data_IF_796523276444
#
_entry.id   IF_796523276444
#
_cell.length_a   1.000
_cell.length_b   1.000
_cell.length_c   1.000
_cell.angle_alpha   90.00
_cell.angle_beta   90.00
_cell.angle_gamma   90.00
#
_symmetry.space_group_name_H-M   'P 1'
#
loop_
_entity.id
_entity.type
_entity.pdbx_description
1 polymer ?
#
# COMPACT_ATOMS: atom_id res chain seq x y z
N UNK A 1 -9.33 46.59 3.95
CA UNK A 1 -10.14 45.98 5.10
C UNK A 1 -8.99 45.16 6.03
N UNK A 2 -9.12 46.21 7.10
CA UNK A 2 -8.16 45.90 8.51
C UNK A 2 -8.06 44.50 8.99
N UNK A 3 -6.67 44.26 9.22
CA UNK A 3 -6.27 43.31 10.53
C UNK A 3 -7.01 42.77 11.41
N UNK A 4 -7.30 41.81 11.29
CA UNK A 4 -8.03 40.96 12.86
C UNK A 4 -6.66 40.68 13.60
N UNK A 5 -6.12 41.72 14.07
CA UNK A 5 -5.28 42.03 14.84
C UNK A 5 -5.11 42.92 15.92
N UNK A 6 -5.93 43.20 16.51
CA UNK A 6 -6.35 44.16 17.46
C UNK A 6 -7.68 43.85 18.38
N UNK A 7 -7.74 42.80 19.63
CA UNK A 7 -7.95 43.46 21.07
C UNK A 7 -8.18 42.32 21.84
N UNK A 8 -6.84 42.15 22.57
CA UNK A 8 -6.80 41.79 24.34
C UNK A 8 -5.50 42.29 24.64
N UNK A 9 -5.12 43.31 24.77
CA UNK A 9 -4.58 43.87 26.22
C UNK A 9 -4.92 44.10 27.05
N UNK A 10 -5.15 43.64 28.13
CA UNK A 10 -5.17 44.36 29.55
C UNK A 10 -5.13 43.09 30.42
N UNK A 11 -4.10 43.56 31.15
CA UNK A 11 -3.47 44.40 32.53
C UNK A 11 -3.50 43.04 33.58
N UNK A 12 -2.52 42.12 34.10
CA UNK A 12 -2.37 42.70 35.87
C UNK A 12 -0.68 42.29 35.83
N UNK A 13 -0.18 43.87 36.30
CA UNK A 13 1.37 43.74 37.20
C UNK A 13 0.95 43.08 38.30
N UNK A 14 1.59 42.01 38.22
CA UNK A 14 1.86 42.03 40.13
C UNK A 14 3.64 41.81 40.08
N UNK A 15 4.49 42.53 40.47
CA UNK A 15 5.50 42.69 41.07
C UNK A 15 5.73 41.13 42.31
N UNK A 16 6.79 40.57 42.14
CA UNK A 16 7.59 40.19 43.37
C UNK A 16 8.77 39.28 42.44
N UNK A 17 9.91 39.23 43.15
CA UNK A 17 11.09 39.22 43.35
C UNK A 17 11.45 38.25 42.54
N UNK A 18 12.69 37.80 42.21
CA UNK A 18 13.15 36.43 41.84
C UNK A 18 13.74 35.24 42.76
N UNK A 19 13.06 34.38 42.92
CA UNK A 19 13.84 33.28 43.85
C UNK A 19 13.94 32.29 43.04
N UNK A 20 15.31 32.32 43.06
CA UNK A 20 16.24 31.07 41.86
C UNK A 20 15.55 29.61 42.94
N UNK A 21 14.90 28.99 42.02
CA UNK A 21 14.55 27.32 42.12
C UNK A 21 16.02 26.85 41.82
N UNK A 22 16.25 26.74 43.51
CA UNK A 22 17.73 25.60 43.49
C UNK A 22 17.64 24.67 42.64
N UNK A 23 18.11 24.66 41.15
CA UNK A 23 18.23 23.08 40.07
C UNK A 23 19.54 22.21 41.04
N UNK A 24 18.74 21.65 42.08
CA UNK A 24 19.43 20.48 42.25
C UNK A 24 19.44 19.55 40.82
N UNK A 25 20.73 19.82 40.38
CA UNK A 25 20.86 19.08 39.17
C UNK A 25 19.93 17.10 39.48
N UNK A 26 19.62 16.53 38.33
CA UNK A 26 19.26 15.20 38.32
C UNK A 26 20.40 14.42 38.63
N UNK A 27 20.65 14.10 40.07
CA UNK A 27 21.71 13.16 40.30
C UNK A 27 21.40 11.61 39.45
N UNK A 28 22.13 11.98 38.53
CA UNK A 28 22.32 11.18 37.51
C UNK A 28 22.80 9.43 38.51
N UNK A 29 21.92 8.98 38.96
CA UNK A 29 22.21 7.58 39.52
C UNK A 29 22.76 6.67 38.38
N UNK A 30 24.34 6.52 38.43
CA UNK A 30 25.46 5.75 37.82
C UNK A 30 25.32 4.44 38.01
N UNK A 31 24.59 3.90 37.21
CA UNK A 31 24.60 2.28 36.95
C UNK A 31 25.82 1.77 36.82
N UNK A 32 26.47 1.59 38.31
CA UNK A 32 27.89 0.73 38.54
C UNK A 32 27.55 -0.62 39.08
N UNK A 33 27.67 -1.27 38.06
CA UNK A 33 27.05 -2.85 38.42
C UNK A 33 27.51 -3.42 39.38
N UNK A 34 26.53 -3.29 40.46
CA UNK A 34 26.54 -4.42 41.42
C UNK A 34 24.95 -5.18 41.05
N UNK A 35 24.65 -6.41 40.12
CA UNK A 35 23.74 -7.01 40.35
C UNK A 35 23.52 -7.93 42.33
N UNK A 36 23.17 -6.95 42.67
CA UNK A 36 22.62 -7.12 43.79
C UNK A 36 20.86 -7.37 43.61
N UNK A 37 20.27 -8.19 43.61
CA UNK A 37 18.81 -8.52 43.87
C UNK A 37 18.30 -7.97 44.74
N UNK A 38 16.68 -7.10 44.49
CA UNK A 38 16.05 -6.04 45.15
C UNK A 38 15.50 -7.49 46.51
N UNK A 39 15.92 -6.95 47.34
CA UNK A 39 14.66 -7.20 48.15
C UNK A 39 13.68 -6.77 48.25
N UNK A 40 12.28 -7.51 48.94
CA UNK A 40 11.55 -7.29 49.47
C UNK A 40 11.00 -6.01 49.55
N UNK A 41 11.73 -5.05 50.46
CA UNK A 41 11.31 -3.55 50.78
C UNK A 41 12.19 -3.02 50.10
N UNK A 42 13.08 -3.49 49.42
CA UNK A 42 13.71 -1.84 48.35
C UNK A 42 12.89 -2.30 47.33
N UNK A 43 12.10 -3.57 46.99
CA UNK A 43 11.34 -3.64 45.63
C UNK A 43 10.15 -2.69 45.71
N UNK A 44 9.32 -3.40 47.02
CA UNK A 44 8.31 -2.73 47.62
C UNK A 44 8.12 -0.82 47.25
N UNK A 45 9.67 -0.50 48.16
CA UNK A 45 8.97 0.66 47.80
C UNK A 45 9.83 1.65 47.46
N UNK A 46 10.46 1.06 45.98
CA UNK A 46 10.54 1.47 44.54
C UNK A 46 9.39 1.69 43.70
N UNK A 47 9.05 0.56 43.64
CA UNK A 47 7.24 0.37 42.85
C UNK A 47 6.27 1.19 44.00
N UNK A 48 6.40 1.47 44.85
CA UNK A 48 5.06 2.53 45.72
C UNK A 48 5.32 3.67 45.41
N UNK A 49 6.46 3.98 45.25
CA UNK A 49 6.81 5.39 44.61
C UNK A 49 6.45 6.26 43.53
N UNK A 50 6.59 5.26 42.42
CA UNK A 50 6.44 5.47 41.16
C UNK A 50 6.98 6.51 40.43
N UNK A 51 8.34 6.43 40.75
CA UNK A 51 9.13 7.37 39.95
C UNK A 51 9.92 7.24 39.12
N UNK A 52 8.98 5.90 38.55
CA UNK A 52 10.13 5.28 37.07
C UNK A 52 9.48 6.16 35.88
N UNK A 53 10.52 6.88 35.04
CA UNK A 53 10.59 7.61 33.64
C UNK A 53 10.12 6.86 32.46
N UNK A 54 10.98 5.26 32.17
CA UNK A 54 10.51 4.70 31.72
C UNK A 54 9.41 3.17 32.09
N UNK A 55 9.24 2.26 31.60
CA UNK A 55 8.25 1.18 31.56
C UNK A 55 9.46 0.17 31.42
N UNK A 56 10.80 0.08 31.35
CA UNK A 56 11.93 -0.62 31.41
C UNK A 56 12.87 -0.82 32.70
N UNK A 57 12.21 0.72 32.84
CA UNK A 57 12.79 1.05 34.30
C UNK A 57 11.98 0.29 35.84
N UNK A 58 10.86 -0.23 35.54
CA UNK A 58 9.83 -1.03 35.98
C UNK A 58 10.21 -3.05 35.99
N UNK A 59 10.91 -3.04 34.67
CA UNK A 59 11.02 -4.37 33.84
C UNK A 59 12.14 -4.14 34.98
N UNK A 60 13.41 -3.52 35.07
CA UNK A 60 14.25 -3.65 35.72
C UNK A 60 14.42 -4.19 37.14
N UNK A 61 12.90 -3.60 37.88
CA UNK A 61 13.42 -3.57 39.44
C UNK A 61 12.63 -4.82 39.54
N UNK A 62 11.21 -5.29 38.43
CA UNK A 62 10.73 -7.15 38.56
C UNK A 62 11.80 -7.81 38.37
N UNK A 63 12.34 -8.07 37.34
CA UNK A 63 13.15 -9.03 36.45
C UNK A 63 14.35 -9.23 37.50
N UNK A 64 14.95 -8.46 38.42
CA UNK A 64 15.96 -8.62 39.32
C UNK A 64 15.02 -8.52 40.88
N UNK A 65 14.06 -8.41 41.04
CA UNK A 65 13.40 -8.74 42.34
C UNK A 65 14.05 -10.39 42.62
N UNK A 66 13.99 -10.29 44.11
CA UNK A 66 14.27 -11.87 44.64
C UNK A 66 13.00 -12.37 44.61
N UNK A 67 12.73 -13.82 44.74
CA UNK A 67 11.22 -15.04 44.54
C UNK A 67 10.17 -14.41 45.46
N UNK A 68 11.43 -14.00 46.72
CA UNK A 68 10.06 -13.73 47.66
C UNK A 68 9.76 -12.26 47.71
N UNK A 69 10.27 -11.38 47.34
CA UNK A 69 9.91 -9.92 46.79
C UNK A 69 9.17 -9.89 45.54
N UNK A 70 9.25 -10.84 44.52
CA UNK A 70 8.27 -10.87 43.51
C UNK A 70 7.26 -11.45 44.27
N UNK A 71 7.41 -12.65 44.74
CA UNK A 71 6.31 -12.98 45.33
C UNK A 71 4.92 -12.06 46.12
N UNK A 72 5.92 -10.99 46.93
CA UNK A 72 4.92 -10.10 48.29
C UNK A 72 4.38 -8.97 46.90
N UNK A 73 4.94 -8.62 45.95
CA UNK A 73 5.07 -7.65 45.17
C UNK A 73 3.38 -8.43 44.12
N UNK A 74 3.54 -9.18 43.35
CA UNK A 74 2.35 -9.78 42.97
C UNK A 74 1.21 -10.16 43.79
N UNK A 75 1.35 -10.15 45.06
CA UNK A 75 0.12 -10.90 45.82
C UNK A 75 -0.35 -9.38 46.27
N UNK A 76 0.50 -8.06 46.42
CA UNK A 76 0.05 -7.04 46.41
C UNK A 76 -0.21 -6.33 45.32
N UNK A 77 0.18 -6.48 43.94
CA UNK A 77 -0.46 -5.69 43.36
C UNK A 77 -0.89 -4.37 43.09
N UNK A 78 -2.43 -4.67 43.48
CA UNK A 78 -3.27 -4.21 44.08
C UNK A 78 -2.84 -2.40 44.55
N UNK A 79 -1.89 -2.70 45.06
CA UNK A 79 -1.07 -1.73 45.95
C UNK A 79 -0.48 -0.45 45.13
N UNK A 80 -0.16 -1.10 44.05
CA UNK A 80 0.79 -0.11 43.26
C UNK A 80 0.10 0.53 42.07
N UNK A 81 0.65 1.56 41.35
CA UNK A 81 0.25 2.97 40.19
C UNK A 81 -0.44 1.36 39.23
N UNK A 82 -1.38 2.04 38.49
CA UNK A 82 -2.18 1.33 37.31
C UNK A 82 -1.34 1.04 36.32
N UNK A 83 -0.31 1.71 35.95
CA UNK A 83 1.07 1.83 34.75
C UNK A 83 1.89 0.38 35.41
N UNK A 84 2.28 0.49 36.70
CA UNK A 84 2.99 -0.82 37.57
C UNK A 84 2.57 -2.37 37.57
N UNK A 85 0.59 -1.74 37.83
CA UNK A 85 0.25 -3.34 37.60
C UNK A 85 -0.37 -3.69 36.51
N UNK A 86 -0.03 -2.95 35.11
CA UNK A 86 -0.49 -3.58 33.52
C UNK A 86 1.08 -4.16 33.51
N UNK A 87 2.38 -4.05 34.13
CA UNK A 87 3.30 -4.33 33.69
C UNK A 87 3.52 -6.25 34.63
N UNK A 88 2.81 -6.12 35.88
CA UNK A 88 2.87 -7.45 36.64
C UNK A 88 1.90 -8.19 35.78
N UNK A 89 0.53 -8.04 35.31
CA UNK A 89 -0.78 -8.63 34.92
C UNK A 89 -0.56 -9.46 34.07
N UNK A 90 0.94 -9.25 33.08
CA UNK A 90 1.15 -9.99 31.67
C UNK A 90 1.05 -11.55 31.87
N UNK A 91 1.71 -11.92 33.39
CA UNK A 91 2.17 -13.14 33.81
C UNK A 91 1.11 -13.84 34.91
N UNK A 92 -0.21 -13.12 34.65
CA UNK A 92 -1.52 -13.71 35.17
C UNK A 92 -2.29 -14.98 34.86
N UNK A 93 -1.37 -14.71 32.86
CA UNK A 93 -1.85 -15.92 31.82
C UNK A 93 -1.03 -16.61 31.65
N UNK A 94 0.05 -16.86 32.04
CA UNK A 94 0.83 -18.31 31.52
C UNK A 94 -0.06 -19.72 31.96
N UNK A 95 -0.52 -19.84 30.23
CA UNK A 95 -1.05 -20.92 30.18
C UNK A 95 0.46 -21.95 30.49
N UNK A 96 0.20 -22.91 30.95
CA UNK A 96 1.37 -24.05 31.61
C UNK A 96 1.55 -24.73 30.38
N UNK A 97 2.90 -24.25 29.67
CA UNK A 97 3.25 -24.82 28.99
C UNK A 97 3.49 -26.38 28.66
N UNK A 98 3.52 -26.78 29.74
CA UNK A 98 3.74 -28.03 30.64
C UNK A 98 1.57 -29.05 30.27
N UNK A 99 0.72 -28.32 29.96
CA UNK A 99 -1.05 -28.57 29.36
C UNK A 99 -0.63 -27.84 28.38
N UNK A 100 -0.14 -27.75 27.20
CA UNK A 100 0.31 -27.52 25.88
C UNK A 100 0.29 -28.79 25.05
N UNK A 101 -0.99 -29.44 25.18
CA UNK A 101 -0.61 -31.12 24.68
C UNK A 101 -0.70 -30.78 23.03
N UNK A 102 0.58 -30.70 22.13
CA UNK A 102 0.46 -30.68 21.00
C UNK A 102 0.28 -31.32 20.15
N UNK A 103 -1.26 -32.41 19.41
CA UNK A 103 -1.54 -33.23 19.01
C UNK A 103 -0.94 -33.56 17.61
N UNK A 104 -0.20 -33.67 17.14
CA UNK A 104 0.53 -34.31 15.77
C UNK A 104 -0.45 -34.91 15.27
N UNK A 105 -0.84 -34.55 14.24
CA UNK A 105 -1.96 -35.68 13.66
C UNK A 105 -1.47 -35.54 12.05
N UNK A 106 -1.25 -36.77 11.10
CA UNK A 106 -1.43 -36.39 9.96
C UNK A 106 -1.96 -36.53 9.33
N UNK A 107 -1.56 -35.38 8.03
CA UNK A 107 -2.61 -34.86 7.25
C UNK A 107 -2.91 -35.85 6.43
N UNK A 108 -4.60 -35.93 6.09
CA UNK A 108 -4.77 -36.76 4.89
C UNK A 108 -4.06 -36.32 3.23
N UNK A 109 -4.24 -37.07 2.47
CA UNK A 109 -3.87 -36.44 0.98
C UNK A 109 -4.66 -35.32 0.99
N UNK A 110 -5.99 -35.53 0.92
CA UNK A 110 -7.07 -33.77 0.52
C UNK A 110 -6.49 -32.78 1.41
N UNK A 111 -6.20 -32.77 2.24
CA UNK A 111 -5.47 -31.86 3.34
C UNK A 111 -3.91 -31.44 2.99
N UNK A 112 -3.60 -32.05 2.66
CA UNK A 112 -2.18 -32.13 1.29
C UNK A 112 -2.12 -31.30 0.43
N UNK A 113 -3.06 -31.60 -0.06
CA UNK A 113 -3.36 -31.17 -1.56
C UNK A 113 -4.28 -29.46 -1.43
N UNK A 114 -5.00 -29.49 -0.54
CA UNK A 114 -5.46 -27.90 -0.08
C UNK A 114 -3.96 -27.00 0.61
N UNK A 115 -3.38 -27.91 1.07
CA UNK A 115 -2.26 -27.02 1.52
C UNK A 115 -1.49 -26.40 0.68
N UNK A 116 -0.97 -27.45 -0.61
CA UNK A 116 0.09 -26.73 -1.50
C UNK A 116 -1.28 -26.15 -2.62
N UNK A 117 -2.30 -26.40 -2.84
CA UNK A 117 -3.71 -25.21 -3.46
C UNK A 117 -2.85 -24.24 -2.63
N UNK A 118 -3.52 -23.69 -1.73
CA UNK A 118 -3.50 -22.91 -1.07
C UNK A 118 -1.86 -21.29 -0.60
N UNK A 119 -1.00 -22.43 -0.67
CA UNK A 119 0.81 -22.21 -0.96
C UNK A 119 1.21 -21.71 -1.79
N UNK A 120 0.63 -22.38 -3.50
CA UNK A 120 0.73 -21.71 -4.60
C UNK A 120 -0.15 -19.86 -4.76
N UNK A 121 -1.31 -20.50 -4.35
CA UNK A 121 -1.90 -18.95 -4.48
C UNK A 121 -1.88 -17.88 -3.55
N UNK A 122 -1.07 -18.32 -2.76
CA UNK A 122 -0.77 -16.90 -1.75
C UNK A 122 0.93 -16.18 -2.48
N UNK A 123 1.65 -17.72 -3.22
CA UNK A 123 2.51 -17.32 -3.61
C UNK A 123 2.49 -16.49 -5.04
N UNK A 124 1.34 -16.80 -5.67
CA UNK A 124 1.16 -16.32 -7.03
C UNK A 124 0.13 -14.85 -7.04
N UNK A 125 0.00 -15.02 -5.76
CA UNK A 125 -0.59 -13.45 -5.04
C UNK A 125 0.46 -12.36 -4.64
N UNK A 126 1.60 -12.56 -4.16
CA UNK A 126 2.56 -12.05 -4.05
C UNK A 126 3.25 -12.26 -5.19
N UNK A 127 3.44 -12.70 -5.65
CA UNK A 127 4.15 -12.39 -7.56
C UNK A 127 3.45 -11.58 -7.73
N UNK A 128 2.27 -11.38 -8.18
CA UNK A 128 1.35 -10.56 -8.94
C UNK A 128 1.65 -9.03 -7.93
N UNK A 129 1.05 -8.96 -7.02
CA UNK A 129 1.83 -8.13 -6.42
C UNK A 129 3.12 -7.19 -6.43
N UNK A 130 4.15 -7.87 -6.23
CA UNK A 130 5.30 -7.42 -6.81
C UNK A 130 5.62 -7.15 -8.69
N UNK A 131 4.68 -8.00 -9.35
CA UNK A 131 4.72 -7.59 -10.94
C UNK A 131 4.12 -6.10 -10.68
N UNK A 132 3.01 -5.77 -10.64
CA UNK A 132 2.07 -4.70 -10.35
C UNK A 132 3.24 -3.60 -10.08
N UNK A 133 4.14 -3.21 -9.09
CA UNK A 133 4.84 -2.72 -8.86
C UNK A 133 6.50 -2.39 -9.56
N UNK A 134 6.19 -3.46 -9.91
CA UNK A 134 7.70 -3.72 -11.01
C UNK A 134 7.62 -3.18 -12.35
N UNK A 135 6.21 -3.46 -12.83
CA UNK A 135 5.67 -3.06 -14.28
C UNK A 135 5.57 -1.48 -14.56
N UNK A 136 5.63 -1.07 -13.61
CA UNK A 136 5.49 0.57 -13.72
C UNK A 136 6.78 1.09 -13.79
N UNK A 137 8.36 0.18 -13.33
CA UNK A 137 9.34 0.34 -13.64
C UNK A 137 9.59 0.09 -15.07
N UNK A 138 9.18 -0.44 -15.88
CA UNK A 138 9.52 -0.89 -17.35
C UNK A 138 8.82 0.18 -18.29
N UNK A 139 9.70 0.50 -19.27
CA UNK A 139 9.23 0.84 -20.12
C UNK A 139 8.34 0.24 -21.23
N UNK A 140 7.15 1.03 -21.55
CA UNK A 140 6.71 0.76 -22.82
C UNK A 140 7.27 0.01 -24.15
N UNK A 141 6.71 -1.04 -24.60
CA UNK A 141 7.43 -1.75 -25.64
C UNK A 141 7.60 -0.12 -26.87
N UNK A 142 9.31 -0.62 -27.29
CA UNK A 142 9.44 0.34 -28.28
C UNK A 142 8.92 0.56 -29.59
N UNK A 143 8.37 2.06 -30.55
CA UNK A 143 7.88 1.79 -31.71
C UNK A 143 8.42 1.52 -32.93
N UNK A 144 7.81 0.58 -33.34
CA UNK A 144 8.56 -0.45 -34.60
C UNK A 144 8.15 -0.41 -35.66
N UNK A 145 7.62 -1.36 -37.10
CA UNK A 145 7.03 -1.24 -38.06
C UNK A 145 5.77 -1.39 -38.08
N UNK A 146 5.26 -2.00 -36.48
CA UNK A 146 3.34 -2.30 -36.39
C UNK A 146 2.80 -0.97 -36.34
N UNK A 147 3.29 -0.45 -35.26
CA UNK A 147 3.04 0.74 -34.77
C UNK A 147 2.95 1.84 -36.25
N UNK A 148 3.89 2.16 -36.99
CA UNK A 148 4.48 2.52 -37.92
C UNK A 148 2.96 2.40 -39.10
N UNK A 149 2.49 0.89 -39.51
CA UNK A 149 1.66 0.79 -40.13
C UNK A 149 -0.05 1.34 -39.53
N UNK A 150 0.02 1.56 -37.98
CA UNK A 150 -1.02 1.95 -37.95
C UNK A 150 -1.26 3.92 -38.04
N UNK A 151 -0.31 3.77 -38.24
CA UNK A 151 -0.18 5.36 -38.20
C UNK A 151 -0.66 5.53 -40.31
N UNK A 152 -0.05 4.83 -40.65
CA UNK A 152 -0.02 4.82 -42.23
C UNK A 152 -1.49 4.79 -42.42
N UNK A 153 -2.48 3.48 -41.54
CA UNK A 153 -3.59 3.34 -41.88
C UNK A 153 -4.65 4.15 -41.52
N UNK A 154 -4.03 4.38 -40.40
CA UNK A 154 -5.30 6.10 -39.96
C UNK A 154 -4.67 7.67 -40.52
N UNK A 155 -3.68 7.23 -41.43
CA UNK A 155 -3.57 8.61 -41.87
C UNK A 155 -4.84 8.69 -43.49
N UNK A 156 -4.65 7.35 -43.91
CA UNK A 156 -5.83 7.02 -44.69
C UNK A 156 -6.94 7.05 -44.50
N UNK A 157 -7.17 6.43 -43.43
CA UNK A 157 -8.55 6.26 -43.39
C UNK A 157 -9.25 8.18 -43.02
N UNK A 158 -8.28 8.77 -42.30
CA UNK A 158 -8.65 10.12 -42.18
C UNK A 158 -8.58 11.08 -43.35
N UNK A 159 -7.35 10.69 -44.29
CA UNK A 159 -7.50 11.31 -45.60
C UNK A 159 -8.89 11.04 -46.76
N UNK A 160 -9.53 9.70 -46.31
CA UNK A 160 -10.55 9.05 -47.55
C UNK A 160 -11.82 9.87 -46.76
N UNK A 161 -11.72 9.57 -45.60
CA UNK A 161 -13.26 10.92 -44.78
C UNK A 161 -13.30 12.28 -45.03
N UNK A 162 -11.53 13.27 -45.22
CA UNK A 162 -11.78 14.28 -45.06
C UNK A 162 -12.21 14.61 -46.91
N UNK A 163 -11.87 13.72 -47.71
CA UNK A 163 -12.60 13.27 -48.63
C UNK A 163 -13.57 13.29 -49.59
N UNK A 164 -14.52 12.55 -48.73
CA UNK A 164 -15.70 12.55 -48.53
C UNK A 164 -16.31 13.63 -48.16
N UNK A 165 -16.28 14.24 -47.25
CA UNK A 165 -16.50 15.76 -46.63
C UNK A 165 -16.16 17.09 -47.45
N UNK A 166 -15.13 16.78 -48.09
CA UNK A 166 -14.92 18.12 -49.17
C UNK A 166 -15.95 17.18 -50.13
N UNK A 167 -16.20 16.67 -51.04
CA UNK A 167 -17.01 15.99 -51.66
C UNK A 167 -18.92 16.49 -51.30
N UNK A 168 -19.26 16.32 -49.80
CA UNK A 168 -20.21 16.55 -49.79
C UNK A 168 -20.89 17.86 -49.85
N UNK A 169 -19.65 18.67 -48.97
CA UNK A 169 -19.44 20.48 -48.91
C UNK A 169 -19.11 20.78 -50.56
N UNK A 170 -18.82 20.29 -51.46
CA UNK A 170 -18.69 20.61 -52.83
C UNK A 170 -20.22 20.89 -53.62
N UNK A 171 -20.81 19.93 -53.24
CA UNK A 171 -22.47 19.43 -53.75
C UNK A 171 -23.42 21.06 -52.98
N UNK A 172 -23.31 22.47 -54.48
CA UNK A 172 -24.48 22.98 -53.45
C UNK A 172 -25.48 22.17 -53.56
N UNK A 173 -26.36 22.51 -52.57
CA UNK A 173 -27.71 22.45 -51.74
C UNK A 173 -28.84 22.61 -52.80
N UNK A 174 -29.03 21.59 -54.11
CA UNK A 174 -29.75 21.78 -55.06
C UNK A 174 -31.12 21.43 -54.42
N UNK A 175 -32.51 22.50 -54.45
CA UNK A 175 -33.68 22.31 -53.93
C UNK A 175 -34.25 21.22 -54.20
N UNK A 176 -34.42 20.37 -53.66
CA UNK A 176 -35.21 18.79 -54.16
C UNK A 176 -36.58 19.36 -53.54
N UNK A 177 -37.56 18.67 -54.92
CA UNK A 177 -39.27 19.27 -54.29
C UNK A 177 -39.30 17.93 -53.45
N UNK A 178 -40.56 18.07 -52.43
CA UNK A 178 -41.19 17.06 -51.78
C UNK A 178 -41.68 15.36 -51.92
N UNK A 179 -41.35 15.36 -52.92
CA UNK A 179 -42.03 13.62 -54.24
C UNK A 179 -40.66 13.48 -53.95
N UNK A 180 -39.55 13.80 -54.06
CA UNK A 180 -38.42 13.28 -54.58
C UNK A 180 -37.58 12.64 -53.41
N UNK A 181 -37.67 13.81 -52.30
CA UNK A 181 -37.10 13.41 -50.98
C UNK A 181 -36.91 12.06 -50.83
N UNK A 182 -36.17 11.14 -50.50
CA UNK A 182 -36.20 9.99 -50.14
C UNK A 182 -36.08 9.55 -51.34
N UNK A 183 -35.99 9.26 -52.53
CA UNK A 183 -35.94 8.72 -53.37
C UNK A 183 -34.59 8.74 -54.87
N UNK A 184 -33.37 9.31 -53.69
CA UNK A 184 -32.21 9.67 -54.41
C UNK A 184 -31.28 8.01 -54.36
N UNK A 185 -31.25 8.32 -55.77
CA UNK A 185 -30.37 6.66 -56.28
C UNK A 185 -29.14 7.57 -55.64
N UNK A 186 -28.10 6.70 -54.56
CA UNK A 186 -27.22 6.83 -53.70
C UNK A 186 -26.09 7.57 -55.06
N UNK A 187 -25.45 8.29 -55.02
CA UNK A 187 -24.44 9.19 -56.32
C UNK A 187 -23.18 8.30 -56.09
N UNK A 188 -23.61 7.22 -57.23
CA UNK A 188 -21.85 6.12 -57.38
C UNK A 188 -20.99 6.78 -56.85
N UNK A 189 -20.35 8.12 -57.24
CA UNK A 189 -19.04 8.85 -56.72
C UNK A 189 -18.95 8.95 -54.78
N UNK A 190 -20.14 8.90 -54.77
CA UNK A 190 -20.44 8.82 -53.11
C UNK A 190 -20.40 7.41 -52.38
N UNK A 191 -21.23 6.47 -53.11
CA UNK A 191 -20.85 5.26 -52.52
C UNK A 191 -19.09 4.63 -53.26
N UNK A 192 -18.90 4.88 -53.75
CA UNK A 192 -17.71 4.45 -53.94
C UNK A 192 -16.69 4.69 -52.72
N UNK A 193 -16.71 6.63 -52.44
CA UNK A 193 -16.31 6.89 -51.32
C UNK A 193 -16.48 6.21 -50.20
N UNK A 194 -17.40 5.90 -49.63
CA UNK A 194 -18.06 5.26 -48.67
C UNK A 194 -17.57 3.69 -48.57
N UNK A 195 -17.33 2.99 -49.60
CA UNK A 195 -16.73 1.70 -50.03
C UNK A 195 -15.32 2.09 -49.41
N UNK A 196 -14.61 3.16 -50.03
CA UNK A 196 -13.32 3.46 -49.56
C UNK A 196 -12.87 3.21 -48.51
N UNK A 197 -13.64 4.14 -47.48
CA UNK A 197 -13.78 4.52 -46.55
C UNK A 197 -13.78 3.07 -45.20
N UNK A 198 -14.85 2.37 -45.71
CA UNK A 198 -14.95 1.01 -44.90
C UNK A 198 -13.90 0.09 -45.42
N UNK A 199 -12.88 -0.30 -46.46
CA UNK A 199 -12.15 -0.68 -46.45
C UNK A 199 -10.67 -0.07 -45.44
N UNK A 200 -10.56 1.26 -45.65
CA UNK A 200 -9.48 1.71 -45.01
C UNK A 200 -9.81 1.66 -43.15
N UNK A 201 -11.09 1.74 -43.28
CA UNK A 201 -12.04 1.40 -41.79
C UNK A 201 -11.41 -0.43 -41.04
N UNK A 202 -11.39 -1.40 -41.81
CA UNK A 202 -11.13 -2.45 -42.00
C UNK A 202 -9.77 -2.64 -41.60
N UNK A 203 -8.91 -2.12 -42.51
CA UNK A 203 -7.20 -1.81 -42.61
C UNK A 203 -7.11 -1.50 -41.20
N UNK A 204 -7.03 -0.70 -40.76
CA UNK A 204 -7.00 0.64 -39.43
C UNK A 204 -6.93 -0.76 -38.61
N UNK A 205 -8.22 -0.89 -38.16
CA UNK A 205 -9.14 -2.18 -37.25
C UNK A 205 -7.79 -3.30 -37.13
N UNK A 206 -7.62 -3.92 -38.38
CA UNK A 206 -6.80 -5.21 -38.78
C UNK A 206 -4.98 -4.64 -38.14
N UNK A 207 -4.86 -3.37 -38.37
CA UNK A 207 -3.44 -2.64 -37.48
C UNK A 207 -3.68 -2.83 -36.51
N UNK A 208 -4.50 -1.91 -35.95
CA UNK A 208 -4.81 -2.07 -34.15
C UNK A 208 -4.65 -3.44 -33.55
N UNK A 209 -5.58 -4.54 -34.50
CA UNK A 209 -5.36 -5.27 -33.61
C UNK A 209 -3.82 -6.13 -33.49
N UNK A 210 -3.19 -5.84 -34.41
CA UNK A 210 -1.95 -6.01 -34.52
C UNK A 210 -0.76 -5.60 -33.40
N UNK A 211 -1.36 -4.17 -32.81
CA UNK A 211 -0.31 -3.72 -32.17
C UNK A 211 -0.40 -3.94 -31.04
N UNK A 212 -2.20 -4.21 -30.43
CA UNK A 212 -2.37 -4.86 -29.22
C UNK A 212 -1.86 -6.42 -29.04
N UNK A 213 -1.77 -7.35 -30.17
CA UNK A 213 -0.99 -8.54 -29.90
C UNK A 213 0.00 -8.42 -29.51
N UNK A 214 1.01 -8.03 -30.27
CA UNK A 214 2.68 -7.53 -30.11
C UNK A 214 2.78 -6.36 -28.81
N UNK A 215 2.10 -6.00 -27.94
CA UNK A 215 2.00 -5.39 -26.58
C UNK A 215 1.55 -6.18 -25.90
N UNK A 216 0.89 -7.19 -25.58
CA UNK A 216 0.31 -8.31 -24.81
C UNK A 216 1.38 -9.36 -24.67
N UNK A 217 2.13 -9.47 -26.33
CA UNK A 217 3.08 -10.56 -26.28
C UNK A 217 4.55 -9.81 -25.28
N UNK A 218 4.62 -8.71 -25.60
CA UNK A 218 5.65 -7.72 -24.83
C UNK A 218 5.52 -7.74 -23.23
N UNK A 219 4.65 -7.10 -22.95
CA UNK A 219 4.21 -7.53 -21.32
C UNK A 219 4.04 -8.86 -20.52
N UNK A 220 3.85 -10.18 -21.49
CA UNK A 220 3.84 -11.80 -21.23
C UNK A 220 5.54 -12.25 -20.84
N UNK A 221 5.82 -11.48 -22.04
CA UNK A 221 7.86 -11.57 -21.93
C UNK A 221 8.75 -11.15 -21.06
N UNK A 222 7.83 -10.04 -20.81
CA UNK A 222 8.65 -8.90 -19.28
C UNK A 222 8.48 -9.96 -17.92
N UNK A 223 6.67 -10.36 -17.81
CA UNK A 223 6.60 -11.10 -16.99
C UNK A 223 6.80 -12.29 -16.33
N UNK A 224 7.35 -12.80 -17.94
CA UNK A 224 7.82 -14.22 -17.45
C UNK A 224 9.71 -13.83 -17.36
N UNK A 225 10.15 -13.29 -17.60
CA UNK A 225 11.42 -12.48 -17.23
C UNK A 225 11.91 -12.67 -15.64
N UNK A 226 10.32 -11.32 -15.98
CA UNK A 226 10.58 -11.39 -13.96
C UNK A 226 10.64 -12.45 -13.45
N UNK A 227 9.48 -13.63 -13.73
CA UNK A 227 8.99 -14.35 -13.14
C UNK A 227 10.34 -15.48 -12.56
N UNK A 228 11.21 -15.77 -13.69
CA UNK A 228 12.43 -16.61 -13.72
C UNK A 228 13.77 -15.83 -12.58
N UNK A 229 13.55 -14.42 -12.57
CA UNK A 229 14.29 -13.68 -11.58
C UNK A 229 13.59 -13.75 -10.17
N UNK A 230 11.96 -13.79 -10.06
CA UNK A 230 11.94 -13.60 -8.93
C UNK A 230 11.67 -15.01 -7.70
N UNK A 231 11.64 -15.98 -8.82
CA UNK A 231 10.98 -17.46 -8.20
C UNK A 231 13.01 -18.00 -6.77
N UNK A 232 13.97 -17.13 -7.95
CA UNK A 232 15.30 -18.26 -7.05
C UNK A 232 15.27 -17.41 -5.66
N UNK A 233 14.93 -15.62 -5.43
CA UNK A 233 14.90 -14.83 -4.24
C UNK A 233 13.63 -15.72 -3.59
N UNK A 234 12.98 -16.51 -3.55
CA UNK A 234 12.26 -16.83 -2.46
C UNK A 234 12.73 -18.55 -1.91
N UNK A 235 13.42 -19.22 -2.94
CA UNK A 235 14.19 -20.21 -2.38
C UNK A 235 15.88 -20.17 -1.63
N UNK A 236 16.30 -18.63 -1.39
CA UNK A 236 17.24 -18.41 -0.75
C UNK A 236 16.91 -18.32 0.38
#
# INVERSE_FOLDING_TARGET
>A
MTSIFEKMRATTKRSSKPIEPQVEAPTVVKHESILESFDTKTADELLSRNLFVSDEDMYHVIDYADDDAWNYIYTNRHKYAKRIREVIEPNDYKVPIENLVTKIRELSDKEWDTLKLNKERKLEAQFEKDWTEYSDCISDRPLGEVDSRLDDAWEKFTHTKDKLTKYIASRSKTYLAPSLRGKEIADPKQVKIEDEIREMENEYDKAQKLVEDTDSAYWETKKNEYRKTWMPKLSS
#
